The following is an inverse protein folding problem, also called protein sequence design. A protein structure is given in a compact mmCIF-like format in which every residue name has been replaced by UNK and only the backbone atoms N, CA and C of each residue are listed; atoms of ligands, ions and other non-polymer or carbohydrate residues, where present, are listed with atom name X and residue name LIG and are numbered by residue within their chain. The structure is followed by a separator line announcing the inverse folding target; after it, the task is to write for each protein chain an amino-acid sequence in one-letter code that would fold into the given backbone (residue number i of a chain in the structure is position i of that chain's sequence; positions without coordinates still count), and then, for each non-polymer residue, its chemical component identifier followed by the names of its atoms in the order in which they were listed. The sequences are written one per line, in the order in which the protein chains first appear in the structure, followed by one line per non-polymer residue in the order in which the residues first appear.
data_IF_789531251442
#
_entry.id   IF_789531251442
#
_cell.length_a   1.000
_cell.length_b   1.000
_cell.length_c   1.000
_cell.angle_alpha   90.00
_cell.angle_beta   90.00
_cell.angle_gamma   90.00
#
_symmetry.space_group_name_H-M   'P 1'
#
loop_
_entity.id
_entity.type
_entity.pdbx_description
1 polymer ?
#
# COMPACT_ATOMS: atom_id res chain seq x y z
N UNK A 1 41.80 26.10 22.57
CA UNK A 1 40.81 24.61 22.08
C UNK A 1 39.85 23.70 22.84
N UNK A 2 39.45 24.05 22.71
CA UNK A 2 38.26 23.68 21.73
C UNK A 2 36.85 23.44 22.37
N UNK A 3 36.01 24.12 22.69
CA UNK A 3 34.45 23.65 23.16
C UNK A 3 34.19 22.46 22.51
N UNK A 4 34.27 20.95 23.11
CA UNK A 4 33.73 19.54 22.56
C UNK A 4 32.39 19.80 23.79
N UNK A 5 31.31 20.52 23.30
CA UNK A 5 30.79 20.28 24.51
C UNK A 5 29.12 20.52 23.59
N UNK A 6 28.04 19.03 23.88
CA UNK A 6 27.26 18.61 22.87
C UNK A 6 26.77 18.55 21.92
N UNK A 7 27.33 18.76 20.47
CA UNK A 7 26.84 18.57 19.63
C UNK A 7 26.87 17.39 18.76
N UNK A 8 27.70 16.48 19.43
CA UNK A 8 27.10 14.82 19.51
C UNK A 8 25.51 14.31 19.80
N UNK A 9 25.15 15.18 21.18
CA UNK A 9 24.20 14.89 21.74
C UNK A 9 22.39 15.54 20.73
N UNK A 10 23.00 16.07 20.14
CA UNK A 10 22.07 17.01 19.05
C UNK A 10 22.45 16.14 17.93
N UNK A 11 23.48 15.15 17.57
CA UNK A 11 23.49 14.35 16.41
C UNK A 11 22.69 13.53 16.91
N UNK A 12 23.11 12.77 17.85
CA UNK A 12 22.19 11.33 18.13
C UNK A 12 20.66 11.60 18.19
N UNK A 13 20.04 12.86 18.95
CA UNK A 13 18.40 12.86 19.03
C UNK A 13 18.22 13.09 17.25
N UNK A 14 18.93 13.90 16.43
CA UNK A 14 18.51 13.68 14.90
C UNK A 14 18.48 12.59 14.46
N UNK A 15 19.42 12.04 14.29
CA UNK A 15 19.24 10.64 14.02
C UNK A 15 18.36 9.56 14.82
N UNK A 16 17.73 9.63 16.17
CA UNK A 16 16.78 8.82 16.60
C UNK A 16 15.44 9.07 15.90
N UNK A 17 15.02 10.51 15.59
CA UNK A 17 14.09 11.46 14.72
C UNK A 17 14.09 11.04 13.57
N UNK A 18 14.39 10.77 12.49
CA UNK A 18 14.71 10.30 11.47
C UNK A 18 14.65 8.66 11.31
N UNK A 19 15.09 8.05 12.53
CA UNK A 19 15.20 6.39 12.22
C UNK A 19 13.55 6.73 12.31
N UNK A 20 13.22 7.19 13.76
CA UNK A 20 11.30 6.46 13.90
C UNK A 20 10.78 7.16 12.75
N UNK A 21 10.44 8.20 12.07
CA UNK A 21 9.84 8.96 10.69
C UNK A 21 10.62 7.89 9.53
N UNK A 22 11.55 7.12 9.38
CA UNK A 22 11.97 6.53 8.63
C UNK A 22 11.36 4.83 9.28
N UNK A 23 11.33 4.26 10.52
CA UNK A 23 9.81 3.02 10.40
C UNK A 23 9.02 3.51 10.15
N UNK A 24 8.17 4.54 10.52
CA UNK A 24 6.64 5.16 10.21
C UNK A 24 6.59 4.67 8.01
N UNK A 25 7.38 5.17 7.97
CA UNK A 25 6.82 5.49 6.54
C UNK A 25 7.44 3.76 6.18
N UNK A 26 8.08 3.08 6.35
CA UNK A 26 8.07 1.73 6.01
C UNK A 26 6.80 1.06 6.22
N UNK A 27 6.36 0.90 7.59
CA UNK A 27 5.15 0.49 7.69
C UNK A 27 3.90 0.66 6.95
N UNK A 28 3.89 2.46 6.45
CA UNK A 28 2.79 2.64 5.65
C UNK A 28 3.02 2.40 4.39
N UNK A 29 4.16 2.15 3.88
CA UNK A 29 4.21 1.28 2.21
C UNK A 29 3.99 -0.25 2.63
N UNK A 30 4.43 -0.78 3.91
CA UNK A 30 4.33 -2.08 3.79
C UNK A 30 2.45 -2.28 3.91
N UNK A 31 1.87 -1.51 4.88
CA UNK A 31 0.41 -1.18 4.75
C UNK A 31 -0.07 -1.32 3.36
N UNK A 32 0.34 -0.24 2.79
CA UNK A 32 -0.08 0.16 1.55
C UNK A 32 -0.01 -1.14 0.36
N UNK A 33 1.14 -1.86 0.50
CA UNK A 33 1.19 -2.59 -0.46
C UNK A 33 0.38 -4.19 -0.20
N UNK A 34 0.42 -4.41 1.42
CA UNK A 34 -1.18 -5.80 1.85
C UNK A 34 -2.39 -5.41 1.42
N UNK A 35 -2.61 -3.84 1.36
CA UNK A 35 -4.09 -3.42 1.17
C UNK A 35 -4.14 -3.70 -0.49
N UNK A 36 -3.28 -3.78 -1.21
CA UNK A 36 -3.10 -3.63 -2.53
C UNK A 36 -3.80 -5.21 -3.03
N UNK A 37 -2.58 -5.93 -1.92
CA UNK A 37 -2.55 -7.54 -2.75
C UNK A 37 -3.99 -7.98 -2.12
N UNK A 38 -4.44 -7.68 -0.94
CA UNK A 38 -5.60 -7.87 -0.24
C UNK A 38 -6.80 -7.89 -1.47
N UNK A 39 -7.15 -6.81 -1.87
CA UNK A 39 -7.77 -6.10 -2.73
C UNK A 39 -8.00 -6.60 -4.31
N UNK A 40 -7.04 -7.17 -3.99
CA UNK A 40 -6.34 -7.82 -5.96
C UNK A 40 -7.19 -9.12 -5.54
N UNK A 41 -6.85 -9.99 -4.58
CA UNK A 41 -6.87 -10.85 -4.23
C UNK A 41 -8.88 -11.43 -4.13
N UNK A 42 -9.40 -10.44 -3.21
CA UNK A 42 -10.63 -10.00 -3.16
C UNK A 42 -11.82 -10.15 -4.43
N UNK A 43 -10.66 -8.91 -5.74
CA UNK A 43 -11.61 -9.07 -6.88
C UNK A 43 -11.59 -10.29 -7.54
N UNK A 44 -10.07 -11.31 -7.66
CA UNK A 44 -10.30 -12.62 -8.38
C UNK A 44 -11.11 -13.55 -7.52
N UNK A 45 -10.77 -13.70 -6.54
CA UNK A 45 -11.56 -15.00 -5.55
C UNK A 45 -13.01 -14.98 -5.10
N UNK A 46 -13.39 -14.11 -5.08
CA UNK A 46 -14.90 -13.40 -4.23
C UNK A 46 -15.70 -12.49 -5.23
N UNK A 47 -15.00 -11.79 -5.99
CA UNK A 47 -15.70 -10.98 -7.15
C UNK A 47 -15.89 -11.56 -8.32
N UNK A 48 -14.85 -11.32 -9.09
CA UNK A 48 -14.48 -12.48 -10.41
C UNK A 48 -14.29 -13.93 -10.58
N UNK A 49 -15.02 -14.96 -9.36
CA UNK A 49 -15.11 -16.14 -9.38
C UNK A 49 -15.59 -16.41 -10.79
N UNK A 50 -15.16 -17.28 -11.72
CA UNK A 50 -16.28 -17.78 -12.68
C UNK A 50 -15.94 -17.02 -13.64
N UNK A 51 -15.53 -16.15 -13.84
CA UNK A 51 -15.70 -14.80 -14.81
C UNK A 51 -14.05 -15.43 -15.82
N UNK A 52 -13.51 -15.11 -16.78
CA UNK A 52 -12.99 -15.55 -18.22
C UNK A 52 -11.48 -14.97 -17.67
N UNK A 53 -11.72 -13.75 -17.09
CA UNK A 53 -11.00 -12.55 -16.76
C UNK A 53 -11.31 -11.37 -15.92
N UNK A 54 -10.28 -10.71 -15.15
CA UNK A 54 -10.93 -9.49 -14.46
C UNK A 54 -9.75 -8.54 -14.44
N UNK A 55 -9.88 -7.81 -14.35
CA UNK A 55 -8.93 -6.04 -14.05
C UNK A 55 -9.13 -5.51 -12.76
N UNK A 56 -8.21 -5.31 -12.14
CA UNK A 56 -8.57 -4.30 -10.80
C UNK A 56 -7.32 -3.22 -10.94
N UNK A 57 -8.83 -2.14 -10.95
CA UNK A 57 -7.87 -1.06 -10.95
C UNK A 57 -7.64 -0.11 -9.62
N UNK A 58 -6.36 -0.42 -9.39
CA UNK A 58 -5.62 -0.24 -7.82
C UNK A 58 -5.87 1.51 -7.63
N UNK A 59 -6.06 2.40 -8.39
CA UNK A 59 -6.30 3.74 -8.03
C UNK A 59 -7.85 4.04 -7.62
N UNK A 60 -8.47 3.25 -8.40
CA UNK A 60 -10.16 3.83 -8.18
C UNK A 60 -11.17 2.56 -6.90
N UNK A 61 -9.93 1.24 -6.96
CA UNK A 61 -10.49 0.34 -6.54
C UNK A 61 -11.76 -0.30 -6.70
N UNK A 62 -11.77 -0.38 -8.56
CA UNK A 62 -12.82 -0.64 -8.94
C UNK A 62 -12.04 -2.32 -9.77
N UNK A 63 -13.09 -3.40 -9.08
CA UNK A 63 -12.98 -4.88 -9.79
C UNK A 63 -14.14 -4.61 -10.79
N UNK A 64 -13.34 -5.23 -12.01
CA UNK A 64 -14.06 -5.63 -13.34
C UNK A 64 -13.94 -6.99 -13.72
N UNK A 65 -15.05 -7.95 -13.99
CA UNK A 65 -15.49 -8.89 -14.29
C UNK A 65 -15.38 -9.18 -15.86
N UNK A 66 -14.87 -10.15 -16.96
CA UNK A 66 -15.16 -10.13 -18.07
C UNK A 66 -15.46 -11.49 -18.36
N UNK A 67 -16.63 -11.29 -19.24
CA UNK A 67 -16.62 -12.34 -20.59
C UNK A 67 -16.88 -12.12 -21.56
N UNK A 68 -16.14 -12.78 -22.83
CA UNK A 68 -15.98 -12.84 -24.39
C UNK A 68 -15.24 -11.14 -24.27
N UNK A 69 -14.70 -10.76 -23.67
CA UNK A 69 -14.25 -9.10 -23.55
C UNK A 69 -15.07 -8.16 -23.23
N UNK A 70 -16.32 -8.53 -22.53
CA UNK A 70 -17.19 -7.72 -22.16
C UNK A 70 -17.24 -7.51 -20.81
N UNK A 71 -17.65 -6.28 -20.59
CA UNK A 71 -17.62 -5.98 -19.06
C UNK A 71 -18.77 -6.77 -17.83
N UNK A 72 -19.39 -7.84 -17.86
CA UNK A 72 -20.31 -8.39 -17.43
C UNK A 72 -20.65 -7.90 -15.81
N UNK A 73 -19.54 -7.58 -14.66
CA UNK A 73 -19.98 -7.02 -13.86
C UNK A 73 -18.54 -6.55 -13.44
N UNK A 74 -19.25 -4.99 -11.87
CA UNK A 74 -17.94 -4.36 -11.59
C UNK A 74 -18.71 -4.23 -10.16
N UNK A 75 -17.40 -4.18 -9.21
CA UNK A 75 -17.62 -4.17 -7.48
C UNK A 75 -16.70 -3.12 -7.68
N UNK A 76 -17.00 -2.13 -6.76
CA UNK A 76 -16.24 -1.09 -5.84
C UNK A 76 -15.97 -1.58 -4.95
N UNK A 77 -14.44 -1.85 -4.25
CA UNK A 77 -13.41 -2.33 -3.24
C UNK A 77 -13.01 -1.88 -1.96
N UNK A 78 -13.60 0.09 -2.20
CA UNK A 78 -13.48 0.73 -1.42
C UNK A 78 -13.47 0.91 0.10
N UNK A 79 -13.35 -0.26 0.91
CA UNK A 79 -13.21 0.69 2.41
C UNK A 79 -11.79 0.85 2.77
#
# INVERSE_FOLDING_TARGET
MKKEKNNWKTIGIVCIVLLVLETLLLIYVYNLGTDIIENENECVINVCRGYESYYYETTTKVCSCYNNNEIEYEEYLGG
#
